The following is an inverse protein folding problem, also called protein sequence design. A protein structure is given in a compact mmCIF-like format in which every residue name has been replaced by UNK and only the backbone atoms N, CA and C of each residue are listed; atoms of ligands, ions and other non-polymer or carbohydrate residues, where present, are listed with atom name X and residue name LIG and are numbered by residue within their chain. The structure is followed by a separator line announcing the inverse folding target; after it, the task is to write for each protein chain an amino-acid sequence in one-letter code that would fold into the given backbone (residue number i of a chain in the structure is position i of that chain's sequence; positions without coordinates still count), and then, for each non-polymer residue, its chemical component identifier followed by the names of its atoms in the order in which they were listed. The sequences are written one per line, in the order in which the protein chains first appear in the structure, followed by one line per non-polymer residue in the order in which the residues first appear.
data_IF_130602990817
#
_entry.id   IF_130602990817
#
_cell.length_a   1.000
_cell.length_b   1.000
_cell.length_c   1.000
_cell.angle_alpha   90.00
_cell.angle_beta   90.00
_cell.angle_gamma   90.00
#
_symmetry.space_group_name_H-M   'P 1'
#
loop_
_entity.id
_entity.type
_entity.pdbx_description
1 polymer ?
#
# COMPACT_ATOMS: atom_id res chain seq x y z
N UNK A 1 19.84 0.77 30.99
CA UNK A 1 20.03 1.09 29.58
C UNK A 1 18.60 2.45 29.94
N UNK A 2 19.54 3.84 30.19
CA UNK A 2 18.42 5.10 30.32
C UNK A 2 18.92 5.79 29.21
N UNK A 3 17.20 5.86 29.46
CA UNK A 3 16.09 6.20 28.11
C UNK A 3 16.45 8.15 28.08
N UNK A 4 17.13 8.85 27.76
CA UNK A 4 17.18 9.93 27.96
C UNK A 4 16.43 11.10 26.97
N UNK A 5 14.85 10.68 27.19
CA UNK A 5 14.27 11.99 26.51
C UNK A 5 14.20 12.88 26.17
N UNK A 6 14.84 13.75 25.31
CA UNK A 6 14.60 15.27 25.61
C UNK A 6 13.34 15.86 25.04
N UNK A 7 13.10 16.78 25.54
CA UNK A 7 12.58 17.50 25.29
C UNK A 7 12.63 19.26 24.70
N UNK A 8 12.93 19.28 23.41
CA UNK A 8 13.23 20.88 22.95
C UNK A 8 12.31 21.56 23.11
N UNK A 9 12.13 23.19 24.29
CA UNK A 9 11.03 24.05 24.05
C UNK A 9 11.29 25.13 23.13
N UNK A 10 10.42 24.96 21.51
CA UNK A 10 9.89 26.56 21.32
C UNK A 10 8.72 26.21 20.11
N UNK A 11 8.35 27.41 20.30
CA UNK A 11 6.57 27.38 20.55
C UNK A 11 6.05 27.55 19.01
N UNK A 12 5.04 27.16 18.34
CA UNK A 12 4.03 27.37 17.69
C UNK A 12 4.53 26.42 15.56
N UNK A 13 4.16 25.42 16.33
CA UNK A 13 3.55 24.57 15.49
C UNK A 13 3.86 23.19 15.75
N UNK A 14 2.40 22.42 15.97
CA UNK A 14 2.59 20.71 16.81
C UNK A 14 2.85 20.23 15.36
N UNK A 15 4.03 20.17 15.10
CA UNK A 15 4.78 18.85 13.88
C UNK A 15 5.99 18.82 14.42
N UNK A 16 5.99 17.61 15.80
CA UNK A 16 7.01 16.77 16.44
C UNK A 16 7.81 16.21 15.67
N UNK A 17 9.75 16.75 15.32
CA UNK A 17 10.25 16.17 15.27
C UNK A 17 10.85 15.46 15.93
N UNK A 18 10.87 14.14 16.25
CA UNK A 18 11.27 13.31 16.74
C UNK A 18 12.34 12.50 16.31
N UNK A 19 13.76 12.77 16.22
CA UNK A 19 15.09 12.32 16.22
C UNK A 19 15.10 11.76 17.54
N UNK A 20 14.84 10.26 17.57
CA UNK A 20 15.66 9.38 18.42
C UNK A 20 16.84 9.53 18.15
N UNK A 21 17.85 9.84 19.37
CA UNK A 21 19.14 9.73 19.72
C UNK A 21 19.36 8.71 20.35
N UNK A 22 19.85 7.54 19.98
CA UNK A 22 20.21 6.50 21.58
C UNK A 22 21.47 6.93 21.83
N UNK A 23 22.24 7.00 22.91
CA UNK A 23 23.66 6.21 23.07
C UNK A 23 23.78 5.23 23.40
N UNK A 24 24.66 4.94 22.28
CA UNK A 24 25.34 3.22 22.18
C UNK A 24 25.96 2.87 23.62
N UNK A 25 26.27 1.63 23.46
CA UNK A 25 27.15 1.44 25.27
C UNK A 25 29.01 2.13 25.44
N UNK A 26 29.70 2.68 24.22
CA UNK A 26 30.26 3.45 24.27
C UNK A 26 30.13 5.26 24.08
N UNK A 27 29.36 5.26 24.50
CA UNK A 27 28.01 7.24 24.48
C UNK A 27 27.83 7.90 23.32
N UNK A 28 28.41 6.59 21.80
CA UNK A 28 28.13 7.75 20.95
C UNK A 28 26.84 7.86 20.21
N UNK A 29 26.30 9.21 20.06
CA UNK A 29 25.07 9.50 19.58
C UNK A 29 24.83 8.88 18.38
N UNK A 30 24.34 8.02 17.94
CA UNK A 30 23.50 7.58 16.94
C UNK A 30 22.00 7.74 16.53
N UNK A 31 21.62 8.83 15.47
CA UNK A 31 20.57 9.20 14.99
C UNK A 31 19.98 8.08 14.56
N UNK A 32 19.15 7.41 15.16
CA UNK A 32 17.96 6.45 14.91
C UNK A 32 17.05 7.26 13.97
N UNK A 33 16.82 7.12 12.82
CA UNK A 33 15.92 7.11 11.56
C UNK A 33 14.73 6.35 11.75
N UNK A 34 13.47 6.91 11.73
CA UNK A 34 12.79 5.48 11.45
C UNK A 34 12.32 5.78 9.85
N UNK A 35 11.92 4.77 9.62
CA UNK A 35 11.59 4.23 7.71
C UNK A 35 10.45 4.04 8.05
N UNK A 36 9.73 4.44 7.07
CA UNK A 36 8.67 3.90 6.47
C UNK A 36 8.71 2.91 4.99
N UNK A 37 8.02 1.77 5.08
CA UNK A 37 8.53 1.21 4.36
C UNK A 37 6.98 0.94 3.23
N UNK A 38 6.82 1.35 2.20
CA UNK A 38 4.94 1.25 1.73
C UNK A 38 5.59 -0.59 0.82
N UNK A 39 4.95 -1.25 0.79
CA UNK A 39 5.48 -2.51 -0.22
C UNK A 39 4.27 -3.10 -0.82
N UNK A 40 4.36 -3.30 -1.81
CA UNK A 40 3.15 -4.43 -2.62
C UNK A 40 3.85 -5.42 -3.19
N UNK A 41 3.32 -6.83 -3.30
CA UNK A 41 3.80 -7.98 -4.01
C UNK A 41 3.07 -8.17 -5.28
N UNK A 42 3.82 -9.13 -5.96
CA UNK A 42 3.03 -9.54 -7.12
C UNK A 42 2.85 -11.12 -7.00
N UNK A 43 1.92 -11.91 -7.52
CA UNK A 43 2.60 -13.14 -6.83
C UNK A 43 1.85 -14.41 -7.99
N UNK A 44 2.17 -15.07 -8.35
CA UNK A 44 1.77 -16.27 -9.45
C UNK A 44 1.13 -17.51 -8.56
N UNK A 45 0.22 -18.22 -9.21
CA UNK A 45 -0.43 -19.12 -8.33
C UNK A 45 0.34 -20.79 -8.38
N UNK A 46 0.81 -21.64 -7.26
CA UNK A 46 1.48 -22.50 -7.66
C UNK A 46 0.65 -23.36 -8.76
N UNK A 47 1.78 -24.27 -9.46
CA UNK A 47 0.87 -25.16 -10.46
C UNK A 47 -0.25 -26.21 -10.03
N UNK A 48 -0.98 -26.56 -10.97
CA UNK A 48 -2.37 -26.91 -10.75
C UNK A 48 -1.98 -28.44 -10.26
N UNK A 49 -0.54 -28.59 -11.07
CA UNK A 49 -0.16 -30.84 -10.76
C UNK A 49 0.28 -30.37 -9.35
N UNK A 50 1.13 -29.39 -8.33
CA UNK A 50 1.80 -29.91 -7.32
C UNK A 50 0.61 -29.22 -6.15
N UNK A 51 -0.59 -30.49 -6.08
CA UNK A 51 -1.53 -30.34 -5.31
C UNK A 51 -0.77 -29.93 -4.04
N UNK A 52 -0.23 -31.08 -3.17
CA UNK A 52 0.30 -30.95 -2.28
C UNK A 52 0.93 -30.19 -1.66
N UNK A 53 1.94 -29.32 -2.28
CA UNK A 53 2.19 -28.12 -2.46
C UNK A 53 1.89 -26.78 -2.31
N UNK A 54 0.69 -26.84 -3.27
CA UNK A 54 -0.39 -25.62 -3.63
C UNK A 54 -1.33 -25.56 -2.22
N UNK A 55 -1.30 -26.79 -1.74
CA UNK A 55 -2.67 -26.94 -0.21
C UNK A 55 -1.89 -25.77 0.74
N UNK A 56 -0.66 -26.05 0.94
CA UNK A 56 0.83 -25.03 2.34
C UNK A 56 0.82 -23.66 1.63
N UNK A 57 1.18 -23.25 0.12
CA UNK A 57 1.64 -23.06 -0.63
C UNK A 57 1.17 -22.51 -1.74
N UNK A 58 -0.17 -21.43 -1.74
CA UNK A 58 -1.24 -21.47 -2.81
C UNK A 58 -0.37 -20.62 -4.06
N UNK A 59 0.33 -19.37 -3.45
CA UNK A 59 0.98 -18.81 -4.91
C UNK A 59 2.79 -18.91 -4.29
N UNK A 60 3.06 -18.34 -5.14
CA UNK A 60 4.88 -17.79 -5.00
C UNK A 60 4.81 -16.14 -5.38
N UNK A 61 5.39 -15.58 -4.55
CA UNK A 61 5.74 -14.23 -5.35
C UNK A 61 6.81 -13.85 -6.21
N UNK A 62 6.53 -12.96 -7.69
CA UNK A 62 7.39 -13.37 -8.84
C UNK A 62 7.69 -11.68 -8.40
N UNK A 63 7.37 -10.81 -8.27
CA UNK A 63 7.54 -9.11 -8.05
C UNK A 63 7.70 -9.12 -6.44
N UNK A 64 8.61 -7.52 -6.09
CA UNK A 64 8.38 -6.87 -4.87
C UNK A 64 8.42 -5.61 -5.56
N UNK A 65 8.07 -4.48 -4.69
CA UNK A 65 8.14 -3.23 -5.16
C UNK A 65 7.82 -2.25 -3.80
N UNK A 66 8.96 -1.59 -3.37
CA UNK A 66 8.62 -0.84 -2.32
C UNK A 66 9.35 0.87 -2.41
N UNK A 67 9.02 1.06 -1.43
CA UNK A 67 9.03 2.98 -1.34
C UNK A 67 9.50 2.87 -0.02
N UNK A 68 10.91 3.92 0.11
CA UNK A 68 11.28 4.16 1.77
C UNK A 68 10.65 5.71 1.39
N UNK A 69 9.92 6.23 2.99
CA UNK A 69 9.53 7.11 3.47
C UNK A 69 10.79 7.65 4.60
N UNK A 70 11.46 8.52 4.85
CA UNK A 70 11.61 9.27 5.65
C UNK A 70 11.04 10.06 7.01
N UNK A 71 11.54 9.82 8.19
CA UNK A 71 10.74 10.77 9.06
C UNK A 71 9.74 12.30 8.81
N UNK A 72 10.27 12.41 7.70
CA UNK A 72 10.31 14.23 7.18
C UNK A 72 8.61 13.76 6.04
N UNK A 73 8.49 12.40 5.70
CA UNK A 73 7.43 11.95 5.12
C UNK A 73 8.14 12.13 3.42
N UNK A 74 9.36 12.36 3.47
CA UNK A 74 10.01 12.57 1.82
C UNK A 74 10.42 10.97 1.30
N UNK A 75 10.17 11.14 -0.17
CA UNK A 75 10.59 9.65 -0.44
C UNK A 75 12.23 9.71 -0.65
N UNK A 76 12.73 8.81 -0.14
CA UNK A 76 14.42 8.68 -0.34
C UNK A 76 14.94 7.66 -1.14
N UNK A 77 13.80 6.78 -1.17
CA UNK A 77 14.81 5.24 -1.56
C UNK A 77 13.73 4.39 -2.11
N UNK A 78 13.39 3.46 -3.27
CA UNK A 78 12.92 2.69 -4.22
C UNK A 78 13.67 1.24 -4.30
N UNK A 79 12.61 0.20 -3.85
CA UNK A 79 12.86 -1.12 -4.49
C UNK A 79 12.37 -1.98 -5.12
N UNK A 80 13.09 -2.71 -6.10
CA UNK A 80 12.26 -3.04 -6.89
C UNK A 80 13.39 -4.36 -7.39
N UNK A 81 12.24 -5.68 -7.50
CA UNK A 81 12.91 -7.37 -7.53
C UNK A 81 11.77 -8.01 -8.08
N UNK A 82 12.10 -8.32 -9.07
CA UNK A 82 11.98 -9.98 -9.83
C UNK A 82 12.40 -11.16 -8.98
N UNK A 83 11.20 -12.03 -8.65
CA UNK A 83 11.11 -13.47 -8.24
C UNK A 83 11.14 -14.21 -8.68
N UNK A 84 12.22 -15.15 -8.96
CA UNK A 84 11.94 -16.86 -9.81
C UNK A 84 11.12 -17.65 -9.02
N UNK A 85 9.87 -18.17 -9.51
CA UNK A 85 8.91 -18.68 -9.10
C UNK A 85 9.80 -20.49 -9.14
N UNK A 86 9.62 -20.89 -8.17
CA UNK A 86 10.40 -22.61 -7.79
C UNK A 86 9.45 -23.67 -8.18
N UNK A 87 8.08 -23.52 -7.96
CA UNK A 87 6.94 -24.48 -8.08
C UNK A 87 5.78 -24.48 -9.29
N UNK A 88 6.76 -23.93 -10.40
CA UNK A 88 6.14 -23.07 -12.15
C UNK A 88 7.33 -23.19 -13.02
N UNK A 89 6.96 -24.14 -14.04
CA UNK A 89 7.88 -23.99 -15.08
C UNK A 89 7.54 -22.54 -15.79
N UNK A 90 6.42 -21.65 -15.91
CA UNK A 90 5.55 -20.78 -16.66
C UNK A 90 4.88 -19.48 -15.66
N UNK A 91 4.62 -18.28 -16.15
CA UNK A 91 3.41 -17.92 -15.16
C UNK A 91 2.19 -17.84 -16.12
N UNK A 92 0.99 -18.03 -15.16
CA UNK A 92 -0.17 -18.17 -15.13
C UNK A 92 -0.13 -17.31 -16.08
N UNK A 93 -1.36 -17.44 -17.49
CA UNK A 93 -1.81 -16.04 -18.73
C UNK A 93 -2.22 -15.43 -18.14
N UNK A 94 -3.14 -15.82 -16.99
CA UNK A 94 -4.06 -14.38 -16.55
C UNK A 94 -3.24 -13.46 -15.33
N UNK A 95 -2.02 -14.15 -14.79
CA UNK A 95 -1.28 -13.28 -14.06
C UNK A 95 -0.04 -12.56 -15.00
N UNK A 96 -0.07 -12.97 -16.36
CA UNK A 96 0.80 -12.22 -16.91
C UNK A 96 -0.54 -11.16 -18.05
N UNK A 97 -1.55 -11.20 -17.92
CA UNK A 97 -2.60 -10.39 -18.54
C UNK A 97 -2.87 -9.40 -17.68
N UNK A 98 -2.45 -9.69 -15.87
CA UNK A 98 -3.18 -8.51 -15.01
C UNK A 98 -2.04 -7.92 -15.15
N UNK A 99 -0.69 -8.42 -14.81
CA UNK A 99 0.61 -7.70 -14.54
C UNK A 99 1.56 -7.11 -15.17
N UNK A 100 1.61 -8.02 -16.53
CA UNK A 100 2.33 -7.36 -17.42
C UNK A 100 4.18 -8.10 -17.44
N UNK A 101 3.68 -9.27 -16.49
CA UNK A 101 4.95 -10.32 -15.91
C UNK A 101 4.74 -11.65 -16.60
N UNK A 102 5.89 -11.66 -17.71
CA UNK A 102 6.21 -13.03 -18.34
C UNK A 102 7.49 -13.73 -17.62
N UNK A 103 7.74 -14.98 -18.32
CA UNK A 103 8.23 -15.84 -17.63
C UNK A 103 9.96 -15.45 -17.81
N UNK A 104 9.94 -15.10 -19.38
CA UNK A 104 11.10 -14.15 -19.55
C UNK A 104 12.13 -13.16 -18.79
N UNK A 105 10.93 -12.61 -18.14
CA UNK A 105 10.82 -11.33 -16.80
C UNK A 105 11.59 -11.93 -15.21
N UNK A 106 11.38 -13.63 -15.08
CA UNK A 106 11.34 -13.89 -13.84
C UNK A 106 12.58 -15.38 -14.25
N UNK A 107 12.42 -15.78 -15.50
CA UNK A 107 13.83 -16.83 -15.52
C UNK A 107 14.87 -16.67 -15.03
N UNK A 108 15.67 -16.04 -14.89
CA UNK A 108 16.99 -15.33 -14.69
C UNK A 108 16.43 -14.36 -13.14
N UNK A 109 15.87 -13.99 -12.67
CA UNK A 109 15.44 -13.70 -11.16
C UNK A 109 15.78 -14.18 -10.14
N UNK A 110 16.75 -13.96 -9.59
CA UNK A 110 16.90 -14.24 -7.79
C UNK A 110 15.84 -14.73 -7.37
N UNK A 111 15.81 -16.12 -6.83
CA UNK A 111 14.80 -17.02 -5.95
C UNK A 111 14.48 -16.15 -4.55
N UNK A 112 13.39 -16.44 -4.03
CA UNK A 112 12.42 -15.93 -3.15
C UNK A 112 13.46 -15.35 -1.74
N UNK A 113 14.13 -16.41 -1.42
CA UNK A 113 15.14 -15.95 -0.25
C UNK A 113 16.29 -15.30 -0.40
N UNK A 114 17.11 -15.21 -1.62
CA UNK A 114 17.80 -13.67 -2.45
C UNK A 114 17.11 -12.31 -2.18
N UNK A 115 15.89 -12.69 -2.78
CA UNK A 115 15.03 -11.70 -2.96
C UNK A 115 14.63 -11.06 -1.75
N UNK A 116 14.60 -11.60 -0.65
CA UNK A 116 14.03 -11.41 0.59
C UNK A 116 15.37 -10.69 1.52
N UNK A 117 16.57 -11.12 1.67
CA UNK A 117 18.03 -10.51 1.82
C UNK A 117 18.12 -9.42 1.65
N UNK A 118 17.81 -9.23 -0.17
CA UNK A 118 18.27 -7.54 -0.28
C UNK A 118 16.83 -7.04 -0.50
N UNK A 119 16.08 -7.23 0.03
CA UNK A 119 14.99 -6.38 0.93
C UNK A 119 15.40 -5.87 2.09
N UNK A 120 15.54 -6.60 3.12
CA UNK A 120 16.22 -6.87 4.33
C UNK A 120 17.61 -5.49 4.43
N UNK A 121 18.41 -5.92 3.39
CA UNK A 121 19.91 -5.39 3.27
C UNK A 121 19.52 -3.69 2.80
N UNK A 122 18.41 -3.36 2.03
CA UNK A 122 18.12 -2.46 1.45
C UNK A 122 17.24 -1.62 2.72
N UNK A 123 16.34 -1.89 3.41
CA UNK A 123 15.61 -1.19 4.68
C UNK A 123 17.05 -0.98 5.81
N UNK A 124 17.87 -1.91 5.67
CA UNK A 124 18.65 -2.08 7.00
C UNK A 124 18.39 -2.78 8.46
N UNK A 125 19.06 -2.75 8.65
CA UNK A 125 19.72 -3.35 10.47
C UNK A 125 19.22 -2.41 11.47
N UNK A 126 19.93 -1.10 11.34
CA UNK A 126 20.05 0.06 12.52
C UNK A 126 18.31 0.79 12.42
N UNK A 127 17.69 0.62 11.80
CA UNK A 127 16.34 1.32 11.66
C UNK A 127 15.42 0.76 12.44
N UNK A 128 14.37 1.32 12.62
CA UNK A 128 12.90 0.96 13.36
C UNK A 128 12.04 1.35 11.79
N UNK A 129 11.44 0.47 11.21
CA UNK A 129 10.96 0.38 10.17
C UNK A 129 9.64 -0.04 10.39
N UNK A 130 8.11 0.79 10.10
CA UNK A 130 7.02 0.06 10.24
C UNK A 130 6.86 0.13 8.41
N UNK A 131 6.37 -1.48 8.15
CA UNK A 131 5.66 -1.50 6.90
C UNK A 131 4.15 -1.31 6.82
N UNK A 132 4.26 -0.94 5.32
CA UNK A 132 3.00 -0.33 4.81
C UNK A 132 2.15 -1.34 4.11
N UNK A 133 1.05 -2.03 3.71
CA UNK A 133 0.62 -2.52 2.58
C UNK A 133 -0.76 -1.75 2.07
N UNK A 134 -1.16 -1.58 0.99
CA UNK A 134 -2.70 -1.54 0.87
C UNK A 134 -3.42 -2.68 1.45
N UNK A 135 -3.09 -3.92 1.82
CA UNK A 135 -4.11 -4.27 2.60
C UNK A 135 -2.96 -5.62 3.47
N UNK A 136 -3.61 -6.42 4.57
CA UNK A 136 -3.02 -7.55 4.92
C UNK A 136 -2.08 -8.63 3.85
N UNK A 137 -3.06 -8.73 2.79
CA UNK A 137 -2.41 -9.98 1.86
C UNK A 137 -1.03 -10.00 1.70
N UNK A 138 -0.22 -8.80 1.38
CA UNK A 138 1.06 -9.07 0.91
C UNK A 138 2.18 -9.17 2.39
N UNK A 139 2.00 -9.07 3.75
CA UNK A 139 2.19 -9.60 5.09
C UNK A 139 2.16 -11.05 4.77
N UNK A 140 0.55 -11.23 4.70
CA UNK A 140 0.28 -13.02 4.55
C UNK A 140 1.05 -14.34 3.86
N UNK A 141 1.36 -13.33 2.79
CA UNK A 141 1.81 -13.91 1.48
C UNK A 141 3.26 -14.24 2.01
N UNK A 142 3.92 -13.04 2.80
CA UNK A 142 5.11 -13.24 2.37
C UNK A 142 5.88 -14.30 3.86
N UNK A 143 4.35 -13.71 4.80
CA UNK A 143 5.22 -14.92 6.07
C UNK A 143 5.01 -16.34 5.56
N UNK A 144 3.68 -16.59 5.00
CA UNK A 144 3.82 -18.12 4.43
C UNK A 144 4.96 -17.86 3.56
N UNK A 145 4.73 -18.13 3.07
CA UNK A 145 6.38 -18.38 1.98
C UNK A 145 7.30 -18.67 2.47
N UNK A 146 8.06 -17.30 3.28
CA UNK A 146 8.62 -17.77 4.16
C UNK A 146 8.91 -19.01 5.07
N UNK A 147 7.75 -19.13 5.73
CA UNK A 147 7.22 -20.19 7.02
C UNK A 147 7.77 -21.73 5.76
N UNK A 148 6.94 -21.42 4.50
CA UNK A 148 7.16 -23.00 3.49
C UNK A 148 8.69 -23.07 2.94
N UNK A 149 9.13 -22.63 2.61
CA UNK A 149 10.68 -22.44 1.85
C UNK A 149 11.17 -22.15 3.41
N UNK A 150 11.38 -22.65 4.84
CA UNK A 150 12.40 -22.86 5.82
C UNK A 150 13.35 -21.39 5.74
N UNK A 151 12.62 -20.19 5.62
CA UNK A 151 13.17 -18.88 5.53
C UNK A 151 13.08 -18.22 6.58
N UNK A 152 14.24 -17.76 7.28
CA UNK A 152 14.19 -17.15 8.69
C UNK A 152 13.05 -15.19 8.54
N UNK A 153 12.20 -15.13 8.86
CA UNK A 153 11.58 -13.63 8.37
C UNK A 153 12.23 -12.94 8.97
N UNK A 154 12.25 -11.81 8.15
CA UNK A 154 13.29 -10.50 8.39
C UNK A 154 12.74 -9.92 9.89
N UNK A 155 14.04 -9.56 10.60
CA UNK A 155 13.67 -9.12 11.89
C UNK A 155 12.97 -7.31 11.75
N UNK A 156 13.58 -6.29 11.05
CA UNK A 156 13.24 -5.30 10.47
C UNK A 156 11.86 -5.05 9.78
N UNK A 157 11.45 -6.25 9.45
CA UNK A 157 9.97 -6.06 8.89
C UNK A 157 8.86 -6.89 9.69
N UNK A 158 8.84 -6.57 10.78
CA UNK A 158 7.75 -7.29 11.47
C UNK A 158 6.47 -6.26 12.13
N UNK A 159 6.76 -5.15 11.60
CA UNK A 159 5.77 -4.08 12.10
C UNK A 159 5.12 -3.77 11.00
N UNK A 160 4.06 -4.45 10.68
CA UNK A 160 3.11 -4.07 9.82
C UNK A 160 1.66 -3.48 9.71
N UNK A 161 1.09 -2.60 8.83
CA UNK A 161 -0.06 -1.51 9.02
C UNK A 161 -0.30 -2.01 7.69
N UNK A 162 -1.92 -2.34 7.62
CA UNK A 162 -3.05 -2.41 7.19
C UNK A 162 -3.42 -0.94 6.42
N UNK A 163 -3.02 -0.35 5.70
CA UNK A 163 -3.06 0.52 5.08
C UNK A 163 -4.61 1.15 4.71
N UNK A 164 -4.89 0.01 4.28
CA UNK A 164 -6.81 0.02 3.81
C UNK A 164 -7.17 0.13 4.69
N UNK A 165 -6.73 -0.62 6.36
CA UNK A 165 -8.01 -0.20 6.70
C UNK A 165 -7.74 1.37 7.75
N UNK A 166 -6.26 1.63 7.61
CA UNK A 166 -6.03 2.71 8.19
C UNK A 166 -6.82 4.13 7.74
N UNK A 167 -6.89 3.95 6.48
CA UNK A 167 -7.28 5.21 5.00
C UNK A 167 -8.80 4.85 5.55
N UNK A 168 -9.47 3.80 5.68
CA UNK A 168 -10.79 3.72 5.45
C UNK A 168 -11.05 4.33 6.92
N UNK A 169 -10.47 4.45 7.96
CA UNK A 169 -10.74 4.80 9.38
C UNK A 169 -10.56 6.35 8.80
N UNK A 170 -9.75 6.90 8.42
CA UNK A 170 -9.34 8.32 8.20
C UNK A 170 -10.26 8.67 7.86
N UNK A 171 -10.41 8.34 6.36
CA UNK A 171 -11.23 9.54 5.26
C UNK A 171 -12.52 9.07 5.94
N UNK A 172 -13.59 8.45 6.96
CA UNK A 172 -14.77 8.31 7.42
C UNK A 172 -15.82 7.72 6.54
N UNK A 173 -15.04 6.41 5.84
CA UNK A 173 -16.33 6.02 5.11
C UNK A 173 -17.49 5.24 6.01
N UNK A 174 -18.57 4.83 5.55
CA UNK A 174 -19.36 4.63 6.31
C UNK A 174 -19.67 2.85 5.94
N UNK A 175 -19.11 2.62 7.50
CA UNK A 175 -19.28 0.93 7.91
C UNK A 175 -19.86 0.07 6.78
N UNK A 176 -20.59 0.13 6.23
CA UNK A 176 -21.15 -0.47 5.40
C UNK A 176 -20.66 -0.54 3.67
N UNK A 177 -19.47 0.16 3.58
CA UNK A 177 -18.87 0.29 2.64
C UNK A 177 -17.64 -0.89 2.23
N UNK A 178 -17.96 -1.68 0.78
CA UNK A 178 -16.61 -2.69 0.82
C UNK A 178 -15.46 -2.22 0.68
N UNK A 179 -14.52 -3.40 1.48
CA UNK A 179 -12.98 -2.78 0.96
C UNK A 179 -12.59 -2.54 -0.35
N UNK A 180 -12.48 -1.27 -0.30
CA UNK A 180 -12.08 -0.37 -1.68
C UNK A 180 -10.31 -0.99 -1.94
N UNK A 181 -10.33 -0.66 -3.64
CA UNK A 181 -9.26 -1.21 -4.20
C UNK A 181 -8.43 -0.26 -3.99
N UNK A 182 -7.23 -0.53 -4.10
CA UNK A 182 -5.82 0.89 -4.16
C UNK A 182 -6.44 1.56 -5.27
N UNK A 183 -6.22 1.15 -6.57
CA UNK A 183 -6.73 1.98 -7.64
C UNK A 183 -8.34 2.49 -7.17
N UNK A 184 -9.24 2.03 -6.89
CA UNK A 184 -10.41 3.31 -6.77
C UNK A 184 -10.13 4.19 -5.67
N UNK A 185 -9.46 3.57 -4.66
CA UNK A 185 -9.31 4.80 -3.48
C UNK A 185 -8.32 6.09 -4.25
N UNK A 186 -7.47 5.63 -5.07
CA UNK A 186 -6.63 6.30 -5.30
C UNK A 186 -7.23 7.20 -6.55
N UNK A 187 -7.96 6.93 -7.09
CA UNK A 187 -9.02 8.07 -8.26
C UNK A 187 -10.23 8.49 -7.58
N UNK A 188 -10.39 8.07 -6.45
CA UNK A 188 -11.39 9.10 -5.78
C UNK A 188 -10.62 10.23 -4.88
N UNK A 189 -9.12 9.81 -4.91
CA UNK A 189 -8.68 10.92 -4.08
C UNK A 189 -7.82 12.06 -5.44
N UNK A 190 -8.08 11.68 -6.14
CA UNK A 190 -7.81 12.12 -7.41
C UNK A 190 -6.32 12.00 -8.03
N UNK A 191 -6.27 11.25 -7.54
CA UNK A 191 -4.42 10.31 -8.56
C UNK A 191 -4.99 10.11 -9.70
N UNK A 192 -3.77 10.88 -10.92
CA UNK A 192 -4.03 10.20 -11.97
C UNK A 192 -2.98 9.00 -12.08
N UNK A 193 -3.72 7.88 -12.60
CA UNK A 193 -3.01 7.18 -12.28
C UNK A 193 -2.35 6.78 -14.28
N UNK A 194 -1.09 5.88 -14.40
CA UNK A 194 -1.14 5.10 -15.94
C UNK A 194 -2.15 3.87 -15.51
N UNK A 195 -2.50 3.40 -16.55
CA UNK A 195 -3.39 2.45 -16.36
C UNK A 195 -2.35 0.96 -17.00
N UNK A 196 -1.57 1.10 -17.78
CA UNK A 196 -0.42 0.16 -17.59
C UNK A 196 0.44 0.03 -17.16
N UNK A 197 0.49 0.56 -15.79
CA UNK A 197 1.48 0.42 -15.45
C UNK A 197 0.58 -0.29 -13.56
N UNK A 198 -0.50 -0.21 -13.46
CA UNK A 198 -1.46 -0.72 -12.48
C UNK A 198 -1.17 -2.67 -12.46
N UNK A 199 -0.89 -2.84 -11.27
CA UNK A 199 -0.59 -4.15 -11.05
C UNK A 199 0.99 -4.17 -11.30
N UNK A 200 2.02 -3.18 -11.48
CA UNK A 200 3.08 -3.44 -11.13
C UNK A 200 3.37 -3.03 -9.54
N UNK A 201 4.54 -4.08 -9.04
CA UNK A 201 4.47 -4.51 -7.41
C UNK A 201 5.00 -2.48 -6.97
N UNK A 202 5.85 -2.05 -7.87
CA UNK A 202 6.85 -1.04 -7.74
C UNK A 202 5.51 0.16 -7.56
N UNK A 203 4.95 -0.01 -8.84
CA UNK A 203 3.71 1.16 -8.88
C UNK A 203 2.82 1.12 -8.31
N UNK A 204 1.90 0.34 -7.65
CA UNK A 204 1.27 -0.45 -6.97
C UNK A 204 1.52 0.47 -5.44
N UNK A 205 3.04 0.49 -5.06
CA UNK A 205 3.49 0.95 -4.16
C UNK A 205 3.58 2.35 -3.99
N UNK A 206 3.88 2.68 -5.27
CA UNK A 206 4.10 4.10 -5.00
C UNK A 206 3.01 5.19 -5.11
N UNK A 207 1.52 4.39 -5.56
CA UNK A 207 0.38 5.30 -5.45
C UNK A 207 -0.36 4.77 -4.14
N UNK A 208 0.37 4.01 -3.38
CA UNK A 208 -0.16 3.38 -1.99
C UNK A 208 0.76 4.85 -1.13
N UNK A 209 2.28 4.76 -1.56
CA UNK A 209 2.69 6.38 -0.84
C UNK A 209 1.98 7.40 -0.86
N UNK A 210 1.84 8.00 -2.23
CA UNK A 210 0.95 8.72 -2.25
C UNK A 210 -0.42 9.08 -1.63
N UNK A 211 -0.85 8.32 -1.50
CA UNK A 211 -2.27 8.39 -0.85
C UNK A 211 -1.34 7.95 0.83
N UNK A 212 -0.43 7.54 1.53
CA UNK A 212 0.02 7.46 2.73
C UNK A 212 0.62 9.23 3.24
N UNK A 213 1.15 9.39 2.45
CA UNK A 213 1.91 11.00 2.78
C UNK A 213 0.92 11.77 3.16
N UNK A 214 -0.23 12.09 1.98
CA UNK A 214 -1.40 13.11 3.00
C UNK A 214 -2.03 12.51 3.99
N UNK A 215 -2.20 11.42 4.24
CA UNK A 215 -2.94 10.48 5.69
C UNK A 215 -1.83 11.00 7.01
N UNK A 216 -0.61 10.74 6.96
CA UNK A 216 0.40 10.81 7.70
C UNK A 216 1.24 12.94 8.17
N UNK A 217 0.50 13.96 7.21
CA UNK A 217 0.90 14.97 7.56
C UNK A 217 -0.58 15.40 7.43
N UNK A 218 -1.56 14.87 7.79
CA UNK A 218 -3.00 15.67 7.50
C UNK A 218 -3.29 16.73 6.31
N UNK A 219 -2.88 16.47 5.40
CA UNK A 219 -2.92 17.23 4.41
C UNK A 219 -4.20 16.34 3.42
N UNK A 220 -4.94 15.18 3.51
CA UNK A 220 -5.92 14.34 3.67
C UNK A 220 -6.83 15.20 3.21
N UNK A 221 -7.38 16.28 4.18
CA UNK A 221 -8.65 16.93 5.36
C UNK A 221 -9.06 17.34 4.21
N UNK A 222 -7.94 18.42 3.16
CA UNK A 222 -8.59 18.81 1.82
C UNK A 222 -9.55 18.01 1.07
N UNK A 223 -8.87 16.85 0.71
CA UNK A 223 -9.63 15.95 0.18
C UNK A 223 -10.85 15.37 0.23
N UNK A 224 -10.25 15.26 1.53
CA UNK A 224 -11.75 14.84 2.18
C UNK A 224 -12.99 15.72 2.45
N UNK A 225 -12.68 16.74 2.49
CA UNK A 225 -14.05 17.83 2.45
C UNK A 225 -14.46 17.95 1.02
N UNK A 226 -13.83 17.77 0.19
CA UNK A 226 -13.98 17.89 -1.57
C UNK A 226 -14.87 16.45 -2.21
N UNK A 227 -13.93 15.58 -1.41
CA UNK A 227 -15.30 14.41 -2.06
C UNK A 227 -16.81 14.47 -0.93
N UNK A 228 -16.94 15.06 0.23
CA UNK A 228 -17.79 14.97 1.12
C UNK A 228 -18.87 15.86 0.12
N UNK A 229 -18.06 17.00 -0.28
CA UNK A 229 -18.94 18.07 -1.20
C UNK A 229 -19.58 17.46 -2.59
N UNK A 230 -18.40 16.42 -3.06
CA UNK A 230 -18.52 15.71 -4.71
C UNK A 230 -20.39 15.63 -4.07
N UNK A 231 -20.04 14.21 -3.57
CA UNK A 231 -21.05 13.44 -2.22
C UNK A 231 -22.19 14.16 -2.63
N UNK A 232 -22.46 15.41 -1.57
CA UNK A 232 -23.77 15.95 -1.50
C UNK A 232 -24.04 16.38 -2.86
N UNK A 233 -23.15 16.59 -3.76
CA UNK A 233 -23.70 17.44 -5.19
C UNK A 233 -24.00 16.36 -5.95
N UNK A 234 -23.41 15.02 -6.19
CA UNK A 234 -24.10 13.92 -6.89
C UNK A 234 -25.37 13.61 -6.29
N UNK A 235 -25.41 13.31 -4.79
CA UNK A 235 -27.34 13.63 -4.33
C UNK A 235 -28.17 14.67 -4.67
N UNK A 236 -27.58 15.59 -4.47
CA UNK A 236 -28.47 16.60 -5.10
C UNK A 236 -28.91 16.97 -6.88
N UNK A 237 -28.08 16.46 -7.79
CA UNK A 237 -28.28 16.02 -9.09
C UNK A 237 -29.19 14.60 -9.23
N UNK A 238 -28.90 13.56 -8.27
CA UNK A 238 -29.58 12.76 -8.30
C UNK A 238 -31.34 12.54 -7.43
N UNK A 239 -31.04 14.36 -6.83
CA UNK A 239 -32.75 13.79 -6.22
C UNK A 239 -33.29 14.46 -7.39
N UNK A 240 -32.73 15.89 -8.43
CA UNK A 240 -33.34 16.21 -9.79
C UNK A 240 -34.09 15.33 -10.82
N UNK A 241 -34.53 13.83 -10.22
CA UNK A 241 -34.34 12.77 -11.20
C UNK A 241 -35.53 13.37 -12.39
N UNK A 242 -35.44 12.89 -13.94
CA UNK A 242 -36.06 13.39 -15.00
C UNK A 242 -37.73 13.19 -14.50
N UNK A 243 -38.10 12.33 -13.26
CA UNK A 243 -39.36 12.55 -12.65
C UNK A 243 -40.12 13.68 -12.71
N UNK A 244 -39.08 14.85 -12.29
CA UNK A 244 -39.54 16.24 -11.77
C UNK A 244 -39.59 17.06 -12.91
N UNK A 245 -38.76 16.76 -13.61
CA UNK A 245 -39.16 17.89 -14.93
C UNK A 245 -40.44 17.11 -15.99
N UNK A 246 -40.79 15.42 -16.08
CA UNK A 246 -42.03 15.09 -16.34
C UNK A 246 -43.36 15.50 -15.81
N UNK A 247 -43.32 15.52 -14.40
CA UNK A 247 -44.42 16.09 -13.59
C UNK A 247 -45.02 17.41 -13.92
N UNK A 248 -44.15 18.53 -14.33
CA UNK A 248 -44.37 19.99 -14.70
C UNK A 248 -45.27 19.63 -16.07
N UNK A 249 -44.46 18.88 -16.89
CA UNK A 249 -44.76 18.98 -18.07
C UNK A 249 -46.11 18.15 -18.28
N UNK A 250 -46.58 17.14 -17.34
CA UNK A 250 -47.80 16.69 -17.15
C UNK A 250 -48.96 17.56 -16.77
N UNK A 251 -48.50 18.30 -15.85
CA UNK A 251 -49.57 19.65 -14.91
C UNK A 251 -49.91 20.45 -15.81
N UNK A 252 -48.74 20.91 -16.85
CA UNK A 252 -49.54 22.12 -17.40
C UNK A 252 -50.45 21.35 -18.98
N UNK A 253 -50.49 20.65 -19.22
CA UNK A 253 -50.95 19.66 -19.91
C UNK A 253 -52.29 19.38 -19.53
N UNK A 254 -52.45 18.71 -18.34
CA UNK A 254 -54.07 19.13 -17.67
C UNK A 254 -54.35 20.16 -17.44
N UNK A 255 -54.07 21.00 -17.02
CA UNK A 255 -54.90 22.58 -16.71
C UNK A 255 -54.91 23.22 -17.80
N UNK A 256 -54.94 22.66 -19.56
CA UNK A 256 -55.17 23.51 -20.68
C UNK A 256 -55.95 22.41 -21.56
N UNK A 257 -56.77 21.87 -20.64
CA UNK A 257 -58.56 21.06 -20.96
C UNK A 257 -59.69 21.18 -20.27
#
# INVERSE_FOLDING_TARGET
MDVNIFWGESGKCPLFRLSIYIKDKKGEEKMHTVHRVVINLEMNPVSKNLKSIRAELPREVIEIGAICVDETNTIVDEFHCFVRPGFNDDIAPYITKLTGIRYCDVVDAVLFEEAIKRLENWIGYDSETVMYSWSDSDYRQMALECQYKGITYPKNMVDWVDFQSEYYETMEFESNCRQLSLHKAAEQFGIVMDEKKKHSALYDAEITTELLIPILTGTYRIQSEYMKKAGSMEYEENVFTLGDSFGKIFEEFLLTM
#
